data_IF_297291240799
#
_entry.id   IF_297291240799
#
_cell.length_a   1.000
_cell.length_b   1.000
_cell.length_c   1.000
_cell.angle_alpha   90.00
_cell.angle_beta   90.00
_cell.angle_gamma   90.00
#
_symmetry.space_group_name_H-M   'P 1'
#
loop_
_entity.id
_entity.type
_entity.pdbx_description
1 polymer ?
#
# COMPACT_ATOMS: atom_id res chain seq x y z
N UNK A 1 -13.49 1.35 -12.62
CA UNK A 1 -13.81 0.54 -11.69
C UNK A 1 -12.50 0.26 -10.54
N UNK A 2 -12.62 -0.12 -9.05
CA UNK A 2 -11.35 -0.25 -8.74
C UNK A 2 -11.48 -1.74 -8.18
N UNK A 3 -10.32 -2.49 -8.55
CA UNK A 3 -10.07 -3.76 -7.64
C UNK A 3 -9.17 -3.30 -6.13
N UNK A 4 -10.01 -4.09 -5.29
CA UNK A 4 -9.87 -4.04 -3.76
C UNK A 4 -9.39 -5.56 -3.60
N UNK A 5 -8.30 -5.46 -3.67
CA UNK A 5 -7.59 -6.73 -2.82
C UNK A 5 -6.73 -6.29 -1.31
N UNK A 6 -7.47 -7.02 -0.10
CA UNK A 6 -6.77 -7.31 1.17
C UNK A 6 -5.60 -8.64 1.32
N UNK A 7 -4.57 -7.89 1.30
CA UNK A 7 -3.53 -9.35 1.40
C UNK A 7 -3.63 -10.41 2.62
N UNK A 8 -4.27 -10.10 3.71
CA UNK A 8 -4.75 -11.23 4.67
C UNK A 8 -2.96 -11.14 5.32
N UNK A 9 -2.77 -11.97 4.62
CA UNK A 9 -0.83 -12.51 5.51
C UNK A 9 -0.19 -11.26 4.58
N UNK A 10 0.59 -11.22 6.12
CA UNK A 10 2.08 -10.37 5.55
C UNK A 10 3.04 -10.95 4.98
N UNK A 11 3.48 -12.41 5.86
CA UNK A 11 4.63 -13.10 5.26
C UNK A 11 4.43 -14.70 5.95
N UNK A 12 4.34 -15.33 4.80
CA UNK A 12 4.19 -15.14 3.14
C UNK A 12 3.10 -14.49 2.89
N UNK A 13 3.71 -13.06 2.16
CA UNK A 13 2.98 -12.20 1.23
C UNK A 13 2.36 -12.79 -0.51
N UNK A 14 1.18 -13.02 -0.34
CA UNK A 14 0.45 -13.43 -1.58
C UNK A 14 0.64 -12.56 -2.89
N UNK A 15 2.01 -12.58 -3.43
CA UNK A 15 2.36 -11.87 -4.75
C UNK A 15 1.59 -12.03 -5.89
N UNK A 16 1.52 -13.54 -6.07
CA UNK A 16 0.89 -13.87 -7.41
C UNK A 16 -0.73 -12.80 -7.60
N UNK A 17 -1.12 -12.66 -6.80
CA UNK A 17 -2.43 -12.38 -6.66
C UNK A 17 -2.50 -10.64 -6.80
N UNK A 18 -1.44 -10.21 -6.53
CA UNK A 18 -1.13 -8.53 -6.35
C UNK A 18 -0.74 -8.19 -7.60
N UNK A 19 0.13 -8.83 -8.37
CA UNK A 19 0.52 -8.61 -9.81
C UNK A 19 -0.19 -9.12 -10.80
N UNK A 20 -1.29 -10.17 -10.62
CA UNK A 20 -2.35 -10.28 -11.57
C UNK A 20 -2.94 -9.37 -11.79
N UNK A 21 -3.44 -8.86 -10.59
CA UNK A 21 -4.45 -7.58 -10.81
C UNK A 21 -3.78 -6.09 -11.07
N UNK A 22 -2.41 -6.18 -10.71
CA UNK A 22 -1.73 -5.07 -11.58
C UNK A 22 -1.13 -5.20 -13.09
N UNK A 23 -0.96 -6.32 -13.67
CA UNK A 23 -1.54 -6.62 -14.82
C UNK A 23 -2.92 -6.16 -15.46
N UNK A 24 -4.06 -6.43 -14.76
CA UNK A 24 -5.26 -6.18 -15.59
C UNK A 24 -5.19 -5.05 -15.52
N UNK A 25 -4.72 -3.87 -14.28
CA UNK A 25 -5.55 -2.74 -14.10
C UNK A 25 -4.19 -1.59 -14.37
N UNK A 26 -2.91 -1.78 -14.61
CA UNK A 26 -1.66 -1.46 -14.76
C UNK A 26 -1.56 -0.35 -13.91
N UNK A 27 -1.94 0.12 -12.63
CA UNK A 27 -1.71 0.90 -11.61
C UNK A 27 -2.10 0.62 -10.41
N UNK A 28 -1.68 0.86 -9.49
CA UNK A 28 -1.39 0.32 -8.12
C UNK A 28 -1.29 1.74 -7.13
N UNK A 29 -1.58 1.30 -5.98
CA UNK A 29 -2.36 1.82 -4.84
C UNK A 29 -2.10 1.20 -3.74
N UNK A 30 -0.84 1.79 -2.64
CA UNK A 30 -1.00 0.78 -1.54
C UNK A 30 -1.58 1.09 0.06
N UNK A 31 -2.19 0.91 0.98
CA UNK A 31 -2.98 1.34 2.04
C UNK A 31 -2.66 1.01 3.21
N UNK A 32 -1.58 1.68 4.08
CA UNK A 32 -1.33 1.34 5.27
C UNK A 32 -1.29 2.30 6.10
N UNK A 33 -2.03 1.70 7.46
CA UNK A 33 -1.93 2.26 8.77
C UNK A 33 -0.50 3.07 8.90
N UNK A 34 0.60 2.10 9.24
CA UNK A 34 1.93 2.73 9.47
C UNK A 34 2.61 3.78 8.72
N UNK A 35 3.84 3.71 9.18
CA UNK A 35 4.28 4.95 8.97
C UNK A 35 5.11 5.12 7.40
N UNK A 36 5.33 6.10 6.73
CA UNK A 36 5.68 5.69 5.11
C UNK A 36 7.04 4.88 4.98
N UNK A 37 7.53 4.90 6.42
CA UNK A 37 8.86 4.46 5.97
C UNK A 37 9.37 2.90 6.48
N UNK A 38 9.59 1.86 5.82
CA UNK A 38 9.90 0.64 6.58
C UNK A 38 8.50 0.14 6.71
N UNK A 39 7.78 0.53 6.14
CA UNK A 39 6.22 -0.62 6.21
C UNK A 39 5.89 -1.50 5.13
N UNK A 40 4.66 -2.01 5.22
CA UNK A 40 4.11 -3.28 4.43
C UNK A 40 3.99 -2.72 2.79
N UNK A 41 3.45 -0.77 2.80
CA UNK A 41 3.40 -0.27 2.03
C UNK A 41 4.39 0.25 0.88
N UNK A 42 5.67 0.08 1.57
CA UNK A 42 7.38 0.47 0.60
C UNK A 42 7.56 -1.18 0.50
N UNK A 43 7.21 -2.21 1.43
CA UNK A 43 7.27 -3.92 0.65
C UNK A 43 6.79 -4.18 -1.04
N UNK A 44 5.80 -3.93 -0.50
CA UNK A 44 4.73 -4.32 -1.37
C UNK A 44 4.90 -3.25 -2.90
N UNK A 45 5.12 -2.13 -2.54
CA UNK A 45 5.83 -0.72 -4.04
C UNK A 45 6.90 -1.44 -4.21
N UNK A 46 7.85 -2.05 -3.58
CA UNK A 46 9.55 -2.64 -3.73
C UNK A 46 9.11 -4.02 -4.78
N UNK A 47 8.29 -4.86 -4.47
CA UNK A 47 7.67 -5.85 -4.80
C UNK A 47 7.54 -5.95 -6.76
N UNK A 48 6.31 -5.01 -6.60
CA UNK A 48 5.74 -4.40 -8.06
C UNK A 48 6.90 -3.81 -8.58
N UNK A 49 7.00 -3.04 -8.29
CA UNK A 49 8.16 -2.13 -8.89
C UNK A 49 9.62 -3.11 -9.62
N UNK A 50 9.87 -4.40 -9.07
CA UNK A 50 11.06 -4.94 -9.19
C UNK A 50 10.79 -5.89 -9.98
N UNK A 51 9.65 -6.96 -10.00
CA UNK A 51 8.53 -7.53 -10.66
C UNK A 51 7.47 -7.39 -11.88
N UNK A 52 6.99 -6.45 -11.75
CA UNK A 52 6.20 -5.55 -12.20
C UNK A 52 6.33 -4.48 -12.84
N UNK A 53 7.31 -3.98 -12.90
CA UNK A 53 7.66 -2.41 -13.60
C UNK A 53 6.83 -2.18 -15.21
N UNK A 54 6.96 -3.51 -15.77
CA UNK A 54 6.76 -3.38 -17.10
C UNK A 54 5.14 -3.21 -17.49
N UNK A 55 4.20 -3.73 -16.39
CA UNK A 55 2.99 -3.75 -16.11
C UNK A 55 2.75 -2.47 -16.07
N UNK A 56 2.96 -1.12 -15.37
CA UNK A 56 2.06 -0.37 -14.58
C UNK A 56 2.78 1.14 -15.92
N UNK A 57 1.44 2.02 -15.75
CA UNK A 57 1.28 3.10 -16.75
C UNK A 57 1.55 4.27 -15.93
N UNK A 58 1.76 4.19 -14.73
CA UNK A 58 2.06 4.97 -13.82
C UNK A 58 2.60 4.49 -12.65
N UNK A 59 3.35 5.78 -11.68
CA UNK A 59 4.00 5.41 -10.09
C UNK A 59 3.28 5.05 -9.42
N UNK A 60 3.31 4.10 -8.38
CA UNK A 60 2.56 3.41 -7.49
C UNK A 60 2.80 4.20 -6.47
N UNK A 61 1.52 4.56 -5.99
CA UNK A 61 1.27 6.05 -5.08
C UNK A 61 1.09 4.85 -3.11
N UNK A 62 0.87 5.66 -2.75
CA UNK A 62 1.25 4.91 -1.03
C UNK A 62 0.32 5.83 -0.17
N UNK A 63 -0.69 5.33 -0.02
CA UNK A 63 -1.26 6.15 1.74
C UNK A 63 -0.91 5.59 2.83
N UNK A 64 -0.36 6.45 3.51
CA UNK A 64 0.45 6.19 5.10
C UNK A 64 -0.02 7.19 5.69
N UNK A 65 0.17 6.47 7.10
CA UNK A 65 -0.03 7.69 8.41
C UNK A 65 1.09 8.49 8.06
N UNK A 66 0.94 9.68 8.89
CA UNK A 66 2.12 10.98 9.11
C UNK A 66 3.42 10.24 9.44
N UNK A 67 4.71 10.79 8.84
CA UNK A 67 6.01 10.60 9.54
C UNK A 67 6.09 11.29 10.88
N UNK A 68 4.74 10.86 11.61
CA UNK A 68 5.11 11.14 13.29
C UNK A 68 4.96 10.12 14.28
N UNK A 69 5.14 10.55 15.33
CA UNK A 69 4.74 8.96 16.34
C UNK A 69 2.99 9.22 16.73
N UNK A 70 2.17 8.22 16.80
CA UNK A 70 0.89 7.95 16.85
C UNK A 70 0.45 8.84 18.20
N UNK A 71 -0.40 9.89 17.84
CA UNK A 71 -0.74 10.33 19.01
C UNK A 71 -2.06 9.99 19.98
N UNK A 72 -1.71 10.32 20.93
CA UNK A 72 -2.57 9.84 22.23
C UNK A 72 -4.00 10.21 22.12
N UNK A 73 -4.10 11.71 21.50
CA UNK A 73 -5.26 12.20 21.20
C UNK A 73 -6.60 12.25 20.92
N UNK A 74 -7.54 11.48 20.83
CA UNK A 74 -8.63 10.97 20.12
C UNK A 74 -8.87 11.53 18.65
N UNK A 75 -9.11 13.23 18.75
CA UNK A 75 -9.32 13.78 17.78
C UNK A 75 -8.09 13.87 16.82
N UNK A 76 -6.44 14.06 17.51
CA UNK A 76 -5.34 13.74 16.66
C UNK A 76 -5.31 12.44 15.94
N UNK A 77 -5.67 11.58 16.76
CA UNK A 77 -5.06 9.94 16.85
C UNK A 77 -6.28 9.87 14.99
N UNK A 78 -7.66 10.30 14.88
CA UNK A 78 -8.58 10.42 13.77
C UNK A 78 -7.91 11.30 12.29
N UNK A 79 -7.02 12.03 13.17
CA UNK A 79 -6.34 13.00 11.71
C UNK A 79 -4.60 11.98 11.29
N UNK A 80 -4.64 10.92 12.08
CA UNK A 80 -3.81 10.52 12.07
C UNK A 80 -3.70 9.38 10.86
N UNK A 81 -4.92 8.58 11.04
CA UNK A 81 -5.32 7.26 10.03
C UNK A 81 -5.92 7.77 8.55
N UNK A 82 -5.53 6.76 7.93
CA UNK A 82 -5.95 7.46 6.46
C UNK A 82 -7.67 7.29 6.69
N UNK A 83 -7.99 8.50 5.95
CA UNK A 83 -9.66 7.88 5.75
C UNK A 83 -10.25 7.50 4.36
N UNK A 84 -11.07 7.33 3.84
CA UNK A 84 -11.54 7.56 2.47
C UNK A 84 -11.72 8.72 1.83
#
# INVERSE_FOLDING_TARGET
EVEVIDPRSLSPLDEDTILSSVEKTNRLIVIDEANPRCSMATDIAAIVADKGFDLLDAPIKRITAPHTPVPFSPPLEKLYLPTP
#
